data_IF_257443785282
#
_entry.id   IF_257443785282
#
_cell.length_a   1.000
_cell.length_b   1.000
_cell.length_c   1.000
_cell.angle_alpha   90.00
_cell.angle_beta   90.00
_cell.angle_gamma   90.00
#
_symmetry.space_group_name_H-M   'P 1'
#
loop_
_entity.id
_entity.type
_entity.pdbx_description
1 polymer ?
#
# COMPACT_ATOMS: atom_id res chain seq x y z
N UNK A 1 -19.98 5.53 -16.44
CA UNK A 1 -19.43 4.37 -15.55
C UNK A 1 -18.67 3.81 -14.16
N UNK A 2 -18.90 3.43 -13.26
CA UNK A 2 -18.54 2.76 -12.10
C UNK A 2 -17.55 2.44 -11.99
N UNK A 3 -16.81 2.60 -10.90
CA UNK A 3 -15.40 2.15 -9.97
C UNK A 3 -15.08 0.60 -10.38
N UNK A 4 -14.03 -0.09 -11.22
CA UNK A 4 -14.37 -1.66 -11.06
C UNK A 4 -12.85 -2.39 -10.26
N UNK A 5 -13.16 -3.11 -9.52
CA UNK A 5 -12.39 -4.02 -8.62
C UNK A 5 -11.73 -4.89 -9.56
N UNK A 6 -10.51 -4.93 -9.97
CA UNK A 6 -9.38 -5.20 -10.48
C UNK A 6 -8.79 -4.46 -11.63
N UNK A 7 -9.07 -3.51 -11.64
CA UNK A 7 -8.97 -2.11 -12.15
C UNK A 7 -7.58 -1.86 -11.66
N UNK A 8 -6.28 -1.18 -12.94
CA UNK A 8 -4.50 -1.05 -12.47
C UNK A 8 -4.67 -0.09 -12.95
N UNK A 9 -4.22 1.31 -12.21
CA UNK A 9 -3.71 3.04 -12.01
C UNK A 9 -2.42 2.89 -11.95
N UNK A 10 -2.06 3.44 -13.04
CA UNK A 10 -0.32 4.23 -12.80
C UNK A 10 -0.35 5.13 -11.94
N UNK A 11 0.34 5.42 -10.87
CA UNK A 11 0.82 6.41 -10.26
C UNK A 11 2.37 7.85 -10.51
N UNK A 12 2.39 8.61 -10.78
CA UNK A 12 3.51 9.34 -10.55
C UNK A 12 3.70 10.12 -9.43
N UNK A 13 4.95 9.41 -9.21
CA UNK A 13 5.58 10.09 -7.59
C UNK A 13 6.06 10.98 -7.57
N UNK A 14 5.92 12.29 -6.72
CA UNK A 14 6.95 13.17 -6.29
C UNK A 14 8.58 13.12 -6.30
N UNK A 15 8.73 11.79 -6.47
CA UNK A 15 10.61 11.43 -6.83
C UNK A 15 10.80 11.22 -8.76
N UNK A 16 9.78 11.67 -9.25
CA UNK A 16 9.65 11.43 -10.36
C UNK A 16 9.72 9.80 -11.39
N UNK A 17 9.34 8.90 -10.17
CA UNK A 17 9.09 7.06 -10.79
C UNK A 17 8.01 7.04 -10.63
N UNK A 18 7.23 6.36 -11.46
CA UNK A 18 5.74 5.43 -11.74
C UNK A 18 5.74 3.68 -10.67
N UNK A 19 4.54 4.13 -9.98
CA UNK A 19 4.15 2.79 -9.36
C UNK A 19 2.89 2.55 -9.88
N UNK A 20 2.49 1.43 -9.47
CA UNK A 20 0.64 0.73 -9.73
C UNK A 20 0.50 -0.18 -8.68
N UNK A 21 -0.91 0.30 -8.96
CA UNK A 21 -1.77 -0.02 -7.48
C UNK A 21 -3.24 -0.23 -8.36
N UNK A 22 -3.40 -1.68 -8.06
CA UNK A 22 -4.91 -2.36 -8.36
C UNK A 22 -6.50 -2.23 -6.95
N UNK A 23 -6.91 -1.97 -7.61
CA UNK A 23 -8.53 -1.82 -6.69
C UNK A 23 -8.90 -2.66 -6.58
N UNK A 24 -8.31 -3.24 -4.98
CA UNK A 24 -9.16 -4.77 -4.82
C UNK A 24 -10.51 -4.98 -4.17
N UNK A 25 -10.70 -4.15 -3.77
CA UNK A 25 -12.07 -3.60 -3.05
C UNK A 25 -12.80 -2.59 -2.67
N UNK A 26 -13.63 -1.76 -2.33
CA UNK A 26 -14.01 -0.38 -1.79
C UNK A 26 -12.48 -0.19 -0.54
N UNK A 27 -12.15 1.25 -1.19
CA UNK A 27 -10.81 1.77 -0.74
C UNK A 27 -9.86 1.24 -0.72
N UNK A 28 -9.75 -0.13 -0.43
CA UNK A 28 -7.90 -0.87 -1.02
C UNK A 28 -7.48 -1.69 -1.91
N UNK A 29 -6.19 -1.38 -1.39
CA UNK A 29 -5.56 -1.25 -2.74
C UNK A 29 -4.06 -2.23 -2.51
N UNK A 30 -4.04 -2.79 -3.57
CA UNK A 30 -2.51 -3.76 -3.65
C UNK A 30 -1.75 -2.73 -4.63
N UNK A 31 -0.18 -2.51 -3.82
CA UNK A 31 0.78 -1.96 -4.50
C UNK A 31 1.76 -2.26 -5.00
N UNK A 32 1.95 -2.61 -6.46
CA UNK A 32 2.43 -3.92 -7.13
C UNK A 32 4.48 -3.56 -6.43
N UNK A 33 5.49 -4.52 -6.97
CA UNK A 33 6.53 -4.49 -6.44
C UNK A 33 7.15 -4.04 -7.78
N UNK A 34 6.85 -2.84 -8.00
CA UNK A 34 7.35 -1.92 -9.00
C UNK A 34 7.41 -0.54 -9.22
N UNK A 35 8.57 -0.07 -9.33
CA UNK A 35 9.44 1.17 -8.94
C UNK A 35 10.02 1.26 -10.52
N UNK A 36 9.69 2.51 -10.97
CA UNK A 36 10.58 2.48 -12.49
C UNK A 36 10.43 4.12 -12.54
N UNK A 37 11.61 4.53 -13.75
CA UNK A 37 11.61 5.86 -14.27
C UNK A 37 10.93 5.88 -15.34
N UNK A 38 10.39 4.71 -15.84
CA UNK A 38 9.67 4.59 -16.79
C UNK A 38 8.32 4.26 -17.33
N UNK A 39 7.28 4.83 -17.59
CA UNK A 39 5.78 4.50 -17.71
C UNK A 39 5.98 3.12 -18.69
N UNK A 40 4.88 2.03 -17.71
CA UNK A 40 4.38 0.57 -18.64
C UNK A 40 3.10 0.41 -18.54
N UNK A 41 2.69 -0.32 -19.35
CA UNK A 41 0.80 -0.58 -19.71
C UNK A 41 1.08 -2.44 -19.82
N UNK A 42 2.38 -3.32 -19.43
CA UNK A 42 2.54 -4.36 -19.59
C UNK A 42 1.55 -5.32 -18.06
N UNK A 43 0.49 -5.16 -18.07
CA UNK A 43 0.10 -5.91 -17.19
C UNK A 43 0.59 -7.26 -16.29
N UNK A 44 1.17 -7.71 -17.50
CA UNK A 44 1.50 -9.50 -17.37
C UNK A 44 2.82 -9.73 -16.56
N UNK A 45 3.68 -8.30 -17.06
CA UNK A 45 5.08 -7.61 -16.16
C UNK A 45 4.73 -7.34 -14.77
N UNK A 46 3.66 -6.35 -14.36
CA UNK A 46 3.67 -6.59 -13.25
C UNK A 46 2.85 -6.92 -12.19
N UNK A 47 2.29 -8.18 -13.00
CA UNK A 47 1.69 -9.43 -12.13
C UNK A 47 2.43 -10.25 -11.83
N UNK A 48 3.64 -10.32 -12.58
CA UNK A 48 4.93 -11.23 -12.65
C UNK A 48 5.49 -10.81 -11.48
N UNK A 49 5.48 -9.25 -10.86
CA UNK A 49 5.93 -8.94 -10.09
C UNK A 49 5.45 -9.35 -8.59
N UNK A 50 4.07 -9.34 -8.71
CA UNK A 50 3.59 -9.61 -7.39
C UNK A 50 3.37 -8.33 -6.51
N UNK A 51 2.61 -8.18 -5.57
CA UNK A 51 2.01 -7.22 -4.73
C UNK A 51 3.28 -6.80 -3.74
N UNK A 52 3.56 -5.74 -3.24
CA UNK A 52 4.56 -5.54 -2.14
C UNK A 52 3.93 -5.14 -1.08
N UNK A 53 2.75 -4.47 -1.18
CA UNK A 53 2.11 -4.20 -0.08
C UNK A 53 0.73 -3.80 -0.27
N UNK A 54 -0.32 -3.99 0.57
CA UNK A 54 -1.61 -3.45 0.53
C UNK A 54 -1.97 -2.14 1.62
N UNK A 55 -2.69 -1.12 1.11
CA UNK A 55 -3.45 -0.21 1.49
C UNK A 55 -4.79 0.65 1.55
N UNK A 56 -4.92 1.03 2.15
CA UNK A 56 -6.53 1.88 2.10
C UNK A 56 -6.08 3.24 2.04
N UNK A 57 -7.10 3.63 0.48
CA UNK A 57 -7.24 5.25 0.15
C UNK A 57 -8.69 5.49 -0.03
N UNK A 58 -8.78 6.68 -0.23
CA UNK A 58 -10.15 7.28 -0.66
C UNK A 58 -9.77 7.08 -2.33
N UNK A 59 -10.64 6.63 -3.08
CA UNK A 59 -10.98 7.01 -4.45
C UNK A 59 -11.21 8.22 -5.12
N UNK A 60 -10.53 8.93 -4.09
CA UNK A 60 -10.33 10.73 -5.05
C UNK A 60 -9.39 10.32 -6.41
N UNK A 61 -9.01 10.10 -6.37
CA UNK A 61 -7.72 10.20 -7.47
C UNK A 61 -8.05 9.56 -8.38
N UNK A 62 -9.22 8.35 -8.70
CA UNK A 62 -9.77 7.92 -9.40
C UNK A 62 -11.02 8.45 -9.83
N UNK A 63 -11.76 8.89 -9.04
CA UNK A 63 -12.81 9.89 -9.61
C UNK A 63 -12.41 11.48 -10.14
N UNK A 64 -11.59 12.06 -9.86
CA UNK A 64 -10.86 12.65 -10.55
C UNK A 64 -9.84 12.38 -11.57
N UNK A 65 -9.39 11.51 -12.43
CA UNK A 65 -8.40 10.92 -13.55
C UNK A 65 -7.53 11.33 -13.20
N UNK A 66 -7.22 11.71 -11.97
CA UNK A 66 -5.55 12.33 -11.80
C UNK A 66 -4.77 10.64 -11.70
N UNK A 67 -4.94 9.57 -10.95
CA UNK A 67 -4.32 7.87 -11.55
C UNK A 67 -4.82 7.98 -12.94
N UNK A 68 -3.80 7.57 -13.46
CA UNK A 68 -4.25 6.62 -14.87
C UNK A 68 -4.78 5.42 -14.97
N UNK A 69 -6.23 4.83 -15.66
CA UNK A 69 -6.30 3.69 -15.62
C UNK A 69 -5.01 3.38 -16.61
N UNK A 70 -4.52 1.81 -16.86
CA UNK A 70 -4.04 1.30 -17.78
C UNK A 70 -4.60 -0.23 -17.98
N UNK A 71 -5.41 -0.90 -17.79
CA UNK A 71 -5.96 -1.83 -17.21
C UNK A 71 -6.28 -2.82 -16.41
N UNK A 72 -6.92 -3.66 -16.45
CA UNK A 72 -7.63 -4.63 -15.26
C UNK A 72 -7.11 -5.98 -15.38
N UNK A 73 -7.62 -6.60 -14.03
CA UNK A 73 -7.33 -7.76 -13.97
C UNK A 73 -8.53 -8.52 -13.48
N UNK A 74 -8.89 -9.69 -13.65
CA UNK A 74 -10.15 -10.52 -13.00
C UNK A 74 -9.13 -11.18 -12.15
N UNK A 75 -9.83 -10.29 -10.58
CA UNK A 75 -9.29 -10.76 -9.35
C UNK A 75 -9.68 -12.50 -8.79
N UNK A 76 -11.07 -12.58 -9.31
CA UNK A 76 -11.48 -13.78 -8.96
C UNK A 76 -10.68 -15.07 -9.36
N UNK A 77 -10.48 -14.96 -11.24
CA UNK A 77 -9.91 -15.75 -11.63
C UNK A 77 -8.38 -16.33 -11.56
N UNK A 78 -7.91 -15.31 -11.29
CA UNK A 78 -6.05 -14.79 -10.61
C UNK A 78 -6.10 -14.98 -8.82
N UNK A 79 -7.38 -15.53 -8.40
CA UNK A 79 -7.08 -15.61 -6.66
C UNK A 79 -6.45 -14.89 -6.39
N UNK A 80 -6.36 -13.18 -6.37
CA UNK A 80 -6.40 -11.87 -5.97
C UNK A 80 -6.75 -11.58 -5.01
N UNK A 81 -6.51 -11.37 -3.64
CA UNK A 81 -6.93 -10.59 -2.62
C UNK A 81 -6.52 -9.82 -1.47
N UNK A 82 -7.31 -9.02 -0.32
CA UNK A 82 -6.15 -8.58 0.24
C UNK A 82 -5.93 -9.81 1.08
N UNK A 83 -4.82 -9.76 1.81
CA UNK A 83 -4.41 -11.10 2.65
C UNK A 83 -5.05 -9.83 3.85
N UNK A 84 -4.32 -10.67 5.47
CA UNK A 84 -4.51 -10.37 6.35
C UNK A 84 -3.45 -9.29 6.71
N UNK A 85 -4.09 -7.93 7.51
CA UNK A 85 -2.85 -6.85 7.53
C UNK A 85 -3.16 -6.49 9.29
N UNK A 86 -1.66 -6.83 9.90
CA UNK A 86 -1.46 -6.09 11.38
C UNK A 86 -1.90 -4.74 11.08
N UNK A 87 -2.19 -4.28 12.61
CA UNK A 87 -2.80 -3.11 12.79
C UNK A 87 -1.77 -2.97 13.83
N UNK A 88 -0.98 -2.13 12.99
CA UNK A 88 0.78 -2.19 13.26
C UNK A 88 0.86 -0.02 13.47
N UNK A 89 1.27 0.25 14.72
CA UNK A 89 1.41 1.83 14.98
C UNK A 89 2.59 2.06 15.19
N UNK A 90 3.63 1.86 13.89
CA UNK A 90 5.15 2.21 14.00
C UNK A 90 5.87 2.95 14.90
N UNK A 91 5.37 3.96 15.13
CA UNK A 91 5.54 4.88 16.66
C UNK A 91 5.16 4.17 18.47
N UNK A 92 4.70 3.37 18.01
CA UNK A 92 4.33 2.38 19.36
C UNK A 92 4.34 1.16 19.33
N UNK A 93 5.20 0.35 19.08
CA UNK A 93 5.76 -0.65 18.45
C UNK A 93 5.55 -1.75 20.27
N UNK A 94 5.54 -1.36 21.52
CA UNK A 94 4.99 -2.02 22.48
C UNK A 94 3.90 -2.00 22.86
N UNK A 95 3.11 -1.25 21.97
CA UNK A 95 1.56 -1.03 22.41
C UNK A 95 0.87 -2.19 21.42
N UNK A 96 1.68 -1.71 20.01
CA UNK A 96 0.80 -2.87 18.77
C UNK A 96 1.39 -4.32 19.07
N UNK A 97 2.54 -4.34 19.40
CA UNK A 97 2.68 -6.08 19.96
C UNK A 97 1.84 -6.49 20.81
N UNK A 98 1.62 -5.98 21.55
CA UNK A 98 0.53 -6.28 23.39
C UNK A 98 -0.89 -6.70 22.70
N UNK A 99 -1.46 -5.97 21.76
CA UNK A 99 -2.68 -5.86 21.24
C UNK A 99 -2.93 -7.07 20.37
N UNK A 100 -2.35 -7.43 19.21
CA UNK A 100 -1.74 -8.30 18.41
C UNK A 100 -3.17 -8.73 17.38
N UNK A 101 -3.51 -7.55 17.03
CA UNK A 101 -4.73 -7.06 15.95
C UNK A 101 -4.49 -7.24 14.75
N UNK A 102 -5.30 -7.71 13.98
CA UNK A 102 -5.26 -7.58 12.52
C UNK A 102 -7.00 -7.14 11.52
N UNK A 103 -6.53 -7.03 10.75
CA UNK A 103 -7.97 -6.55 9.69
C UNK A 103 -7.53 -7.82 9.10
N UNK A 104 -8.95 -8.61 8.98
CA UNK A 104 -9.16 -9.90 8.34
C UNK A 104 -10.71 -10.06 7.53
N UNK A 105 -10.35 -10.11 6.48
CA UNK A 105 -11.67 -9.82 5.29
C UNK A 105 -12.49 -8.23 5.74
N UNK A 106 -11.54 -7.22 6.27
CA UNK A 106 -12.17 -6.25 6.11
C UNK A 106 -12.94 -5.84 7.91
N UNK A 107 -12.47 -7.26 8.74
CA UNK A 107 -12.87 -6.90 10.27
C UNK A 107 -11.90 -6.78 10.76
N UNK A 108 -11.94 -6.31 12.36
CA UNK A 108 -10.35 -6.57 13.47
C UNK A 108 -10.52 -7.73 13.57
N UNK A 109 -9.65 -8.45 14.24
CA UNK A 109 -9.69 -9.71 15.01
C UNK A 109 -8.58 -9.62 15.29
N UNK A 110 -8.50 -9.84 16.70
CA UNK A 110 -7.45 -10.50 17.46
C UNK A 110 -6.56 -11.71 17.36
N UNK A 111 -5.26 -11.80 16.75
CA UNK A 111 -4.54 -13.03 17.06
C UNK A 111 -3.64 -13.65 17.70
N UNK A 112 -2.96 -14.68 18.00
CA UNK A 112 -1.00 -14.69 18.64
C UNK A 112 -0.16 -13.68 17.98
N UNK A 113 0.10 -13.50 19.16
CA UNK A 113 1.70 -12.57 18.95
C UNK A 113 2.56 -13.29 17.53
N UNK A 114 3.05 -14.13 17.62
CA UNK A 114 4.01 -15.11 16.41
C UNK A 114 3.41 -14.32 15.24
N UNK A 115 1.94 -15.12 15.01
CA UNK A 115 1.52 -14.40 13.73
C UNK A 115 1.40 -12.97 13.26
N UNK A 116 1.12 -12.48 14.40
CA UNK A 116 1.17 -10.96 14.29
C UNK A 116 2.70 -10.20 13.83
N UNK A 117 3.23 -10.43 14.59
CA UNK A 117 4.87 -10.27 13.92
C UNK A 117 5.50 -10.74 12.98
N UNK A 118 5.07 -11.69 12.59
CA UNK A 118 4.77 -12.31 11.07
C UNK A 118 4.78 -10.93 10.29
N UNK A 119 3.48 -10.80 10.04
CA UNK A 119 2.59 -10.26 9.35
C UNK A 119 3.31 -8.66 9.36
N UNK A 120 3.57 -8.63 10.68
CA UNK A 120 4.46 -6.60 10.54
C UNK A 120 5.81 -6.83 9.68
N UNK A 121 6.74 -7.85 10.23
CA UNK A 121 8.09 -8.33 9.74
C UNK A 121 8.11 -8.78 8.36
N UNK A 122 7.19 -8.99 7.49
CA UNK A 122 6.83 -9.39 6.41
C UNK A 122 6.21 -7.62 5.46
N UNK A 123 5.67 -6.68 6.13
CA UNK A 123 5.17 -5.39 5.67
C UNK A 123 3.53 -5.85 5.18
N UNK A 124 3.22 -6.59 5.49
CA UNK A 124 1.24 -6.77 5.68
C UNK A 124 1.16 -6.55 7.03
N UNK A 125 1.01 -5.03 6.97
CA UNK A 125 0.59 -3.52 7.47
C UNK A 125 -0.62 -3.01 6.58
N UNK A 126 -1.57 -2.62 8.09
CA UNK A 126 -2.55 -1.87 7.40
C UNK A 126 -2.65 -0.41 7.81
N UNK A 127 -3.17 0.24 6.86
CA UNK A 127 -2.85 1.59 7.26
C UNK A 127 -4.29 2.40 6.00
N UNK A 128 -4.37 3.49 6.39
CA UNK A 128 -5.50 3.94 5.87
C UNK A 128 -5.22 5.78 5.35
N UNK A 129 -5.01 6.08 4.11
CA UNK A 129 -5.31 7.73 4.13
C UNK A 129 -6.39 8.44 3.18
N UNK A 130 -6.61 9.14 3.87
CA UNK A 130 -7.66 10.25 3.61
C UNK A 130 -7.21 11.13 2.40
N UNK A 131 -6.17 11.27 2.39
CA UNK A 131 -6.01 12.19 0.39
C UNK A 131 -4.85 11.50 0.18
N UNK A 132 -5.17 11.11 -1.24
CA UNK A 132 -4.57 10.13 -2.43
C UNK A 132 -2.81 11.54 -2.08
N UNK A 133 -2.93 12.21 -2.11
CA UNK A 133 -1.50 13.02 -2.04
C UNK A 133 -0.62 12.82 -0.79
N UNK A 134 -1.33 12.61 0.26
CA UNK A 134 -0.65 11.81 1.23
C UNK A 134 -0.55 10.50 1.07
N UNK A 135 -1.18 9.91 0.63
CA UNK A 135 -0.58 8.57 -0.10
C UNK A 135 0.48 8.16 -1.05
N UNK A 136 0.24 8.98 -1.92
CA UNK A 136 1.65 9.47 -3.04
C UNK A 136 3.36 9.75 -2.51
N UNK A 137 2.77 10.83 -1.30
CA UNK A 137 3.97 10.92 -0.37
C UNK A 137 4.46 10.06 0.32
N UNK A 138 3.75 9.13 0.83
CA UNK A 138 3.98 7.94 1.76
C UNK A 138 4.16 6.88 0.71
N UNK A 139 4.36 6.69 -0.19
CA UNK A 139 4.80 5.65 -1.52
C UNK A 139 6.42 6.60 -1.83
N UNK A 140 6.31 7.35 -2.02
CA UNK A 140 7.84 8.38 -2.55
C UNK A 140 8.77 8.09 -1.44
N UNK A 141 8.03 8.16 -0.09
CA UNK A 141 9.04 7.66 0.83
C UNK A 141 9.84 6.72 1.55
N UNK A 142 8.57 5.65 0.95
CA UNK A 142 8.61 4.31 1.91
C UNK A 142 8.69 2.67 0.65
N UNK A 143 8.28 3.07 -0.39
CA UNK A 143 7.77 1.98 -1.30
C UNK A 143 8.88 1.50 -1.77
N UNK A 144 10.68 2.15 -2.20
CA UNK A 144 11.81 1.60 -2.57
C UNK A 144 12.43 0.27 -1.47
N UNK A 145 12.45 0.37 -0.23
CA UNK A 145 12.80 -0.34 0.68
C UNK A 145 11.63 -0.69 1.73
N UNK A 146 10.32 -0.75 1.49
CA UNK A 146 9.37 -1.22 2.18
C UNK A 146 10.22 -3.20 2.42
N UNK A 147 9.39 -3.22 3.43
CA UNK A 147 8.77 -2.43 4.97
C UNK A 147 9.79 -1.80 6.01
N UNK A 148 11.31 -1.63 5.29
CA UNK A 148 12.32 -2.11 6.56
C UNK A 148 12.18 -0.25 6.92
N UNK A 149 11.94 0.66 5.91
CA UNK A 149 11.73 2.06 6.46
C UNK A 149 11.12 2.71 7.27
N UNK A 150 9.61 1.83 7.33
CA UNK A 150 8.73 1.89 8.45
C UNK A 150 8.88 1.27 9.57
N UNK A 151 9.40 0.16 9.39
CA UNK A 151 9.61 -0.68 10.73
C UNK A 151 10.61 -0.64 11.99
N UNK A 152 11.55 0.70 11.51
CA UNK A 152 12.91 1.22 12.30
C UNK A 152 12.07 2.87 12.01
N UNK A 153 11.53 3.12 13.57
CA UNK A 153 11.12 4.69 13.83
C UNK A 153 12.03 5.25 13.75
N UNK A 154 13.39 5.41 14.09
CA UNK A 154 14.37 6.51 13.10
C UNK A 154 14.52 7.04 12.41
N UNK A 155 14.73 5.66 10.97
CA UNK A 155 14.54 5.58 9.57
C UNK A 155 13.05 6.81 9.47
N UNK A 156 12.23 6.23 9.67
CA UNK A 156 11.13 6.83 9.50
C UNK A 156 10.52 8.20 10.06
N UNK A 157 10.79 8.64 10.61
CA UNK A 157 11.02 9.76 11.43
C UNK A 157 11.80 11.21 10.75
N UNK A 158 13.34 10.51 10.64
CA UNK A 158 14.02 10.87 9.88
C UNK A 158 13.53 11.32 8.46
N UNK A 159 12.90 10.45 7.72
CA UNK A 159 12.62 10.85 6.42
C UNK A 159 11.06 11.81 6.35
N UNK A 160 10.19 11.44 6.90
CA UNK A 160 8.95 12.66 7.15
C UNK A 160 9.50 13.91 7.77
N UNK A 161 10.32 13.91 8.36
CA UNK A 161 11.11 15.34 9.15
C UNK A 161 11.90 16.05 7.66
N UNK A 162 12.52 15.41 6.94
CA UNK A 162 13.01 16.07 5.55
C UNK A 162 11.98 16.55 4.85
N UNK A 163 11.04 15.75 4.51
CA UNK A 163 9.95 15.66 3.30
C UNK A 163 9.64 17.14 3.85
N UNK A 164 9.05 17.35 5.30
CA UNK A 164 8.47 18.48 5.58
C UNK A 164 9.29 19.69 5.83
N UNK A 165 10.17 19.68 5.29
CA UNK A 165 11.62 20.70 5.31
C UNK A 165 12.06 21.18 3.47
N UNK A 166 11.51 20.39 2.58
CA UNK A 166 11.26 20.72 1.43
C UNK A 166 10.37 21.43 0.96
N UNK A 167 9.01 21.35 1.86
CA UNK A 167 7.54 22.11 1.77
C UNK A 167 7.63 23.67 2.11
#
# INVERSE_FOLDING_TARGET
MGIKYGNIYEILLLNGKYTYVCLMSKFNFGVFDYLSEKSTRDIDLLLSRGFKLYHSCKETAINKKIWKLIGSVDLEAKSISVPDLAIFLSWNKEYSFQESKIMSNGNPKKVDKEYYEKLVKNGFIYGFFNKYSEFETWLSLFLEDYPNGILDFSIMSERIKNNNKVV
#
